data_IF_415944405378
#
_entry.id   IF_415944405378
#
_cell.length_a   1.000
_cell.length_b   1.000
_cell.length_c   1.000
_cell.angle_alpha   90.00
_cell.angle_beta   90.00
_cell.angle_gamma   90.00
#
_symmetry.space_group_name_H-M   'P 1'
#
loop_
_entity.id
_entity.type
_entity.pdbx_description
1 polymer ?
#
# COMPACT_ATOMS: atom_id res chain seq x y z
N UNK A 1 -9.37 34.85 30.70
CA UNK A 1 -8.69 35.40 29.44
C UNK A 1 -9.21 34.81 28.42
N UNK A 2 -9.70 35.32 27.43
CA UNK A 2 -10.35 34.60 25.91
C UNK A 2 -9.82 33.06 25.25
N UNK A 3 -10.42 32.46 25.45
CA UNK A 3 -10.05 31.08 24.35
C UNK A 3 -10.68 31.23 23.00
N UNK A 4 -9.58 32.09 22.11
CA UNK A 4 -9.70 32.22 20.12
C UNK A 4 -9.55 30.61 20.09
N UNK A 5 -10.86 30.09 20.05
CA UNK A 5 -11.30 29.00 18.62
C UNK A 5 -11.13 29.66 17.68
N UNK A 6 -10.51 29.36 17.06
CA UNK A 6 -10.12 29.98 15.31
C UNK A 6 -11.07 28.63 14.71
N UNK A 7 -12.58 28.73 14.50
CA UNK A 7 -12.95 28.35 13.62
C UNK A 7 -12.70 28.49 12.26
N UNK A 8 -11.91 27.25 10.97
CA UNK A 8 -11.62 27.67 10.39
C UNK A 8 -12.80 27.78 9.58
N UNK A 9 -13.61 28.97 8.58
CA UNK A 9 -15.05 29.00 8.22
C UNK A 9 -14.59 28.06 6.69
N UNK A 10 -14.95 26.84 6.52
CA UNK A 10 -15.24 26.13 5.21
C UNK A 10 -15.56 27.50 4.47
N UNK A 11 -15.00 27.72 3.59
CA UNK A 11 -15.86 28.29 2.42
C UNK A 11 -16.02 27.35 1.35
N UNK A 12 -17.03 27.98 0.45
CA UNK A 12 -18.18 27.24 -0.25
C UNK A 12 -16.96 27.21 -1.79
N UNK A 13 -16.97 26.16 -2.62
CA UNK A 13 -15.99 26.33 -3.42
C UNK A 13 -16.82 26.71 -4.71
N UNK A 14 -17.89 27.65 -4.56
CA UNK A 14 -18.69 28.45 -5.45
C UNK A 14 -17.65 29.04 -6.19
N UNK A 15 -17.15 29.19 -7.35
CA UNK A 15 -16.69 30.28 -8.09
C UNK A 15 -15.25 30.40 -7.62
N UNK A 16 -14.48 28.89 -7.45
CA UNK A 16 -13.05 28.56 -7.77
C UNK A 16 -13.16 28.02 -9.50
N UNK A 17 -12.29 28.41 -10.42
CA UNK A 17 -11.84 27.86 -11.72
C UNK A 17 -11.40 26.43 -11.60
N UNK A 18 -12.19 25.25 -11.92
CA UNK A 18 -11.62 23.87 -11.71
C UNK A 18 -10.35 24.03 -13.01
N UNK A 19 -9.05 23.51 -12.34
CA UNK A 19 -8.23 23.63 -13.30
C UNK A 19 -8.60 22.27 -14.60
N UNK A 20 -8.41 22.57 -16.06
CA UNK A 20 -8.81 21.47 -16.50
C UNK A 20 -7.89 20.79 -17.49
N UNK A 21 -7.52 19.47 -17.65
CA UNK A 21 -6.45 19.28 -18.45
C UNK A 21 -7.22 18.14 -19.83
N UNK A 22 -6.69 18.96 -21.09
CA UNK A 22 -7.47 18.08 -22.81
C UNK A 22 -6.15 17.27 -23.03
N UNK A 23 -6.15 15.80 -22.77
CA UNK A 23 -5.36 14.58 -22.73
C UNK A 23 -5.52 13.88 -23.98
N UNK A 24 -5.23 13.64 -25.03
CA UNK A 24 -5.14 12.82 -26.44
C UNK A 24 -4.82 11.44 -25.78
N UNK A 25 -5.99 10.61 -25.60
CA UNK A 25 -5.75 9.25 -24.88
C UNK A 25 -7.25 8.24 -25.21
N UNK A 26 -6.70 7.18 -25.84
CA UNK A 26 -8.78 6.32 -24.96
C UNK A 26 -8.28 5.58 -24.34
N UNK A 27 -6.96 5.01 -23.81
CA UNK A 27 -6.71 4.07 -22.74
C UNK A 27 -5.75 4.95 -21.61
N UNK A 28 -6.13 4.13 -20.64
CA UNK A 28 -5.21 4.49 -19.41
C UNK A 28 -4.50 3.28 -18.60
N UNK A 29 -3.88 3.20 -18.13
CA UNK A 29 -2.98 2.31 -17.26
C UNK A 29 -2.62 3.17 -15.81
N UNK A 30 -3.17 2.30 -15.16
CA UNK A 30 -3.27 2.52 -13.79
C UNK A 30 -1.95 2.03 -12.78
N UNK A 31 -1.39 2.59 -12.26
CA UNK A 31 -0.49 2.31 -11.21
C UNK A 31 -0.45 2.68 -10.00
N UNK A 32 0.07 2.36 -9.19
CA UNK A 32 -0.15 3.28 -7.47
C UNK A 32 0.48 2.60 -6.59
N UNK A 33 0.96 2.93 -5.53
CA UNK A 33 1.17 2.50 -3.84
C UNK A 33 2.99 1.56 -4.67
N UNK A 34 3.87 2.17 -5.24
CA UNK A 34 4.84 1.95 -5.95
C UNK A 34 6.07 2.04 -4.53
N UNK A 35 5.78 3.48 -3.40
CA UNK A 35 6.85 3.16 -2.58
C UNK A 35 8.36 3.10 -2.65
N UNK A 36 8.53 4.21 -3.66
CA UNK A 36 10.41 4.12 -4.00
C UNK A 36 10.91 3.90 -2.46
N UNK A 37 11.76 3.32 -2.15
CA UNK A 37 12.00 3.38 -0.87
C UNK A 37 11.62 2.80 0.49
N UNK A 38 10.86 1.81 0.10
CA UNK A 38 10.44 0.85 0.86
C UNK A 38 11.59 -0.02 1.78
N UNK A 39 11.24 -0.56 2.74
CA UNK A 39 12.13 -1.51 3.46
C UNK A 39 13.39 -0.84 3.98
N UNK A 40 13.33 0.71 4.46
CA UNK A 40 14.53 1.47 4.90
C UNK A 40 15.33 1.96 3.94
N UNK A 41 15.02 1.79 1.53
CA UNK A 41 15.24 2.08 1.07
C UNK A 41 16.65 0.99 0.98
N UNK A 42 16.06 -0.32 1.36
CA UNK A 42 17.19 -1.27 0.97
C UNK A 42 17.66 -1.48 0.19
N UNK A 43 19.14 -1.79 -0.48
CA UNK A 43 19.61 -2.18 -1.94
C UNK A 43 18.89 -3.60 -2.52
N UNK A 44 18.46 -4.37 -1.92
CA UNK A 44 17.65 -5.64 -2.37
C UNK A 44 16.27 -5.14 -2.58
N UNK A 45 15.62 -3.94 -2.51
CA UNK A 45 13.96 -3.60 -2.63
C UNK A 45 14.31 -2.50 -4.00
N UNK A 46 15.62 -1.47 -3.96
CA UNK A 46 15.93 -0.80 -4.85
C UNK A 46 15.91 -1.72 -6.36
N UNK A 47 16.70 -3.05 -6.11
CA UNK A 47 17.43 -3.99 -7.17
C UNK A 47 15.68 -4.39 -7.31
N UNK A 48 14.84 -5.02 -6.79
CA UNK A 48 13.33 -5.76 -6.87
C UNK A 48 12.53 -4.38 -7.65
N UNK A 49 12.66 -3.34 -7.29
CA UNK A 49 11.99 -2.25 -7.91
C UNK A 49 12.12 -1.94 -9.26
N UNK A 50 14.00 -1.67 -9.50
CA UNK A 50 14.17 -1.81 -10.81
C UNK A 50 13.89 -2.52 -11.81
N UNK A 51 13.92 -3.79 -10.91
CA UNK A 51 14.12 -5.33 -11.70
C UNK A 51 11.82 -5.13 -12.55
N UNK A 52 11.15 -4.42 -11.72
CA UNK A 52 10.43 -4.76 -12.13
C UNK A 52 9.41 -3.78 -13.09
N UNK A 53 10.43 -2.16 -12.89
CA UNK A 53 9.97 -1.68 -14.30
C UNK A 53 10.73 -1.94 -15.35
N UNK A 54 11.72 -2.17 -15.21
CA UNK A 54 13.13 -2.96 -16.39
C UNK A 54 12.39 -3.65 -17.14
N UNK A 55 12.09 -4.89 -16.50
CA UNK A 55 11.64 -6.29 -17.23
C UNK A 55 10.42 -6.57 -17.24
N UNK A 56 9.61 -6.06 -16.70
CA UNK A 56 8.20 -5.85 -17.04
C UNK A 56 7.10 -5.08 -17.11
N UNK A 57 6.80 -3.68 -16.36
CA UNK A 57 6.06 -3.01 -16.71
C UNK A 57 6.63 -1.90 -17.40
N UNK A 58 8.01 -1.78 -18.16
CA UNK A 58 7.82 -0.92 -19.43
C UNK A 58 7.85 -1.68 -20.52
N UNK A 59 8.53 -3.05 -20.63
CA UNK A 59 7.76 -3.65 -22.01
C UNK A 59 6.34 -3.96 -21.71
N UNK A 60 5.30 -3.97 -20.38
CA UNK A 60 4.02 -4.26 -20.64
C UNK A 60 3.78 -2.89 -21.73
N UNK A 61 3.68 -1.58 -21.33
CA UNK A 61 3.58 -0.33 -21.97
C UNK A 61 3.86 -0.50 -23.48
N UNK A 62 4.92 -1.15 -23.62
CA UNK A 62 5.56 -1.14 -24.81
C UNK A 62 4.35 -1.90 -25.67
N UNK A 63 4.31 -2.95 -25.15
CA UNK A 63 3.55 -4.08 -26.10
C UNK A 63 2.17 -3.23 -26.16
N UNK A 64 1.14 -3.26 -25.10
CA UNK A 64 -0.10 -2.26 -24.73
C UNK A 64 0.20 -0.54 -25.53
N UNK A 65 1.08 -0.58 -25.75
CA UNK A 65 1.25 0.77 -27.50
C UNK A 65 1.28 0.38 -28.70
N UNK A 66 1.91 -0.56 -28.72
CA UNK A 66 1.54 -1.25 -29.96
C UNK A 66 0.25 -1.72 -30.44
N UNK A 67 -0.75 -2.06 -29.26
CA UNK A 67 -2.01 -2.78 -29.72
C UNK A 67 -2.95 -1.71 -29.58
N UNK A 68 -2.55 -0.23 -28.83
CA UNK A 68 -3.39 0.89 -28.56
C UNK A 68 -2.30 1.69 -27.99
N UNK A 69 -2.41 2.63 -29.46
CA UNK A 69 -1.16 4.00 -29.51
C UNK A 69 -1.72 5.15 -28.79
N UNK A 70 -3.27 5.32 -28.48
CA UNK A 70 -3.39 6.29 -28.02
C UNK A 70 -3.57 6.23 -26.28
N UNK A 71 -2.56 5.55 -25.73
CA UNK A 71 -2.72 5.32 -24.13
C UNK A 71 -1.77 6.04 -23.20
N UNK A 72 -2.13 6.51 -21.98
CA UNK A 72 -1.23 6.91 -21.18
C UNK A 72 -1.16 6.56 -19.83
N UNK A 73 -0.20 6.51 -18.78
CA UNK A 73 -0.39 5.90 -17.41
C UNK A 73 -0.56 6.66 -16.61
N UNK A 74 -1.35 6.63 -15.32
CA UNK A 74 -1.81 7.06 -14.20
C UNK A 74 -1.65 6.41 -13.08
N UNK A 75 -0.41 7.18 -12.25
CA UNK A 75 0.25 7.07 -11.31
C UNK A 75 -1.04 7.93 -9.85
N UNK A 76 -1.46 6.56 -9.27
CA UNK A 76 -2.40 7.16 -8.30
C UNK A 76 -1.94 7.57 -6.87
N UNK A 77 -0.48 8.08 -6.77
CA UNK A 77 -0.01 8.50 -5.51
C UNK A 77 0.96 7.34 -4.72
N UNK A 78 1.45 7.86 -3.84
CA UNK A 78 2.10 7.03 -3.38
C UNK A 78 3.32 6.68 -3.65
N UNK A 79 4.43 7.32 -4.30
CA UNK A 79 5.58 6.81 -5.27
C UNK A 79 6.78 7.03 -4.57
N UNK A 80 6.86 7.70 -3.59
CA UNK A 80 7.87 7.82 -2.33
C UNK A 80 7.12 7.25 -1.23
N UNK A 81 8.34 6.59 -0.29
CA UNK A 81 7.96 5.68 1.08
C UNK A 81 7.53 6.82 1.71
N UNK A 82 9.16 7.12 2.27
CA UNK A 82 9.51 8.31 3.62
C UNK A 82 8.94 9.72 3.23
N UNK A 83 8.53 10.01 4.24
CA UNK A 83 7.66 11.31 4.01
C UNK A 83 8.73 12.79 4.73
N UNK A 84 9.34 12.08 5.32
CA UNK A 84 10.81 13.19 6.11
C UNK A 84 12.13 13.61 5.37
N UNK A 85 12.58 12.08 4.88
CA UNK A 85 13.69 12.25 3.86
C UNK A 85 13.64 11.43 2.61
N UNK A 86 14.17 11.63 1.77
CA UNK A 86 14.44 11.13 0.64
C UNK A 86 15.85 10.47 0.33
N UNK A 87 16.32 9.36 0.30
CA UNK A 87 17.82 8.54 -0.12
C UNK A 87 18.25 8.96 -1.51
N UNK A 88 19.03 9.30 -1.75
CA UNK A 88 20.08 9.94 -2.99
C UNK A 88 19.59 8.77 -3.44
N UNK A 89 19.84 7.36 -3.90
CA UNK A 89 19.86 6.66 -4.52
C UNK A 89 18.28 6.17 -4.43
N UNK A 90 17.63 6.15 -3.84
CA UNK A 90 16.00 6.22 -4.21
C UNK A 90 15.25 7.21 -4.77
N UNK A 91 16.30 8.20 -4.67
CA UNK A 91 15.42 9.47 -5.61
C UNK A 91 16.34 9.30 -7.32
N UNK A 92 17.63 9.02 -7.18
CA UNK A 92 17.78 9.08 -8.44
C UNK A 92 16.90 7.82 -9.13
N UNK A 93 16.82 6.42 -8.62
CA UNK A 93 16.19 5.59 -9.32
C UNK A 93 14.83 6.25 -9.57
N UNK A 94 13.75 6.45 -8.98
CA UNK A 94 12.71 7.28 -8.77
C UNK A 94 13.12 8.10 -10.45
N UNK A 95 13.64 8.91 -10.39
CA UNK A 95 13.70 9.95 -11.58
C UNK A 95 13.68 9.46 -13.03
N UNK A 96 15.21 7.82 -12.93
CA UNK A 96 15.25 8.02 -13.98
C UNK A 96 14.35 6.72 -14.53
N UNK A 97 13.77 6.56 -13.76
CA UNK A 97 12.48 5.44 -13.98
C UNK A 97 11.16 5.90 -14.24
N UNK A 98 11.15 7.11 -14.08
CA UNK A 98 9.74 7.83 -14.51
C UNK A 98 10.06 9.06 -16.07
N UNK A 99 11.51 9.19 -16.19
CA UNK A 99 12.38 9.84 -16.93
C UNK A 99 12.05 8.82 -18.29
N UNK A 100 12.21 7.42 -17.99
CA UNK A 100 12.59 6.71 -18.81
C UNK A 100 10.76 6.05 -19.78
N UNK A 101 9.69 6.14 -18.51
CA UNK A 101 8.70 5.74 -18.92
C UNK A 101 7.77 6.85 -19.87
N UNK A 102 8.07 8.15 -19.21
CA UNK A 102 7.53 9.57 -19.95
C UNK A 102 8.35 9.57 -21.39
N UNK A 103 9.53 8.87 -21.83
CA UNK A 103 10.48 8.99 -23.06
C UNK A 103 9.29 8.07 -23.76
N UNK A 104 8.09 7.16 -23.32
CA UNK A 104 7.78 6.13 -24.35
C UNK A 104 6.32 6.61 -24.00
N UNK A 105 5.68 6.93 -23.14
CA UNK A 105 4.30 7.40 -22.85
C UNK A 105 4.08 8.61 -21.70
N UNK A 106 2.82 9.23 -22.74
CA UNK A 106 2.80 10.34 -21.48
C UNK A 106 2.10 9.45 -19.78
N UNK A 107 2.83 10.99 -18.52
CA UNK A 107 2.62 10.69 -17.56
C UNK A 107 1.65 10.98 -16.69
N UNK A 108 1.05 11.05 -15.93
CA UNK A 108 -0.04 11.68 -14.94
C UNK A 108 0.29 11.45 -13.18
N UNK A 109 0.45 12.14 -12.69
CA UNK A 109 0.66 11.38 -10.89
C UNK A 109 -0.11 12.36 -10.04
N UNK A 110 -1.49 11.61 -9.47
CA UNK A 110 -1.39 12.55 -8.35
C UNK A 110 -0.96 12.04 -7.10
N UNK A 111 -0.96 13.55 -5.69
CA UNK A 111 -0.13 13.39 -4.71
C UNK A 111 -1.09 12.24 -3.96
N UNK A 112 0.14 11.19 -3.63
CA UNK A 112 -0.89 10.53 -2.30
C UNK A 112 -0.41 10.95 -1.01
N UNK A 113 -0.86 10.66 -0.10
CA UNK A 113 -0.56 10.88 1.38
C UNK A 113 1.35 11.01 1.93
N UNK A 114 1.79 9.95 1.29
CA UNK A 114 3.31 9.45 1.28
C UNK A 114 4.34 10.72 0.61
N UNK A 115 3.50 11.06 -0.17
CA UNK A 115 4.32 11.94 -1.32
C UNK A 115 3.97 13.55 -0.44
N UNK A 116 3.56 13.73 0.65
CA UNK A 116 3.54 15.04 1.09
C UNK A 116 4.39 14.83 2.38
N UNK A 117 4.76 16.20 2.77
CA UNK A 117 5.59 16.30 3.88
C UNK A 117 4.58 16.32 5.03
N UNK A 118 5.10 15.90 6.01
CA UNK A 118 4.38 15.81 7.53
C UNK A 118 4.78 16.94 8.70
N UNK A 119 6.25 17.48 8.04
CA UNK A 119 6.68 18.82 9.02
C UNK A 119 5.65 19.61 8.74
N UNK A 120 5.25 20.48 7.70
CA UNK A 120 4.74 21.70 7.05
C UNK A 120 3.60 21.72 6.78
N UNK A 121 2.44 22.11 6.98
CA UNK A 121 1.54 22.38 7.05
C UNK A 121 1.06 23.30 5.27
N UNK A 122 2.58 23.14 4.21
CA UNK A 122 2.10 23.99 3.22
C UNK A 122 2.23 23.30 1.60
N UNK A 123 1.65 21.94 2.30
CA UNK A 123 1.71 21.41 0.55
C UNK A 123 2.87 20.88 -0.60
N UNK A 124 4.17 20.70 0.90
CA UNK A 124 5.35 20.41 0.30
C UNK A 124 5.39 19.02 -0.42
N UNK A 125 5.38 18.69 -1.47
CA UNK A 125 5.57 17.11 -2.02
C UNK A 125 6.64 16.99 -2.77
N UNK A 126 7.35 15.45 -2.14
CA UNK A 126 8.33 14.74 -2.80
C UNK A 126 8.20 15.09 -4.11
N UNK A 127 7.37 15.00 -5.02
CA UNK A 127 7.02 14.64 -6.23
C UNK A 127 7.17 16.32 -7.23
N UNK A 128 7.67 16.71 -6.53
CA UNK A 128 8.58 17.96 -6.77
C UNK A 128 9.72 17.63 -7.95
N UNK A 129 10.61 16.58 -7.02
CA UNK A 129 11.62 15.71 -8.26
C UNK A 129 11.00 15.75 -10.18
N UNK A 130 10.54 15.55 -9.75
CA UNK A 130 10.12 14.73 -10.75
C UNK A 130 8.90 16.18 -11.67
N UNK A 131 9.03 17.46 -11.40
CA UNK A 131 7.88 17.88 -12.42
C UNK A 131 8.58 18.68 -13.59
N UNK A 132 10.13 18.28 -13.99
CA UNK A 132 10.62 18.49 -14.72
C UNK A 132 10.69 17.52 -16.31
N UNK A 133 10.13 16.76 -15.82
CA UNK A 133 10.73 15.62 -16.55
C UNK A 133 9.67 15.94 -17.63
N UNK A 134 9.90 15.88 -19.09
CA UNK A 134 9.11 15.89 -20.33
C UNK A 134 8.28 14.71 -20.16
N UNK A 135 6.43 15.30 -20.42
CA UNK A 135 5.90 14.54 -20.76
C UNK A 135 5.00 13.58 -19.00
N UNK A 136 5.94 13.84 -18.19
CA UNK A 136 5.48 14.02 -17.06
C UNK A 136 4.46 15.15 -16.33
N UNK A 137 3.33 15.15 -16.00
CA UNK A 137 2.46 15.92 -14.83
C UNK A 137 2.10 15.27 -13.90
N UNK A 138 2.14 16.33 -13.02
CA UNK A 138 2.71 16.15 -11.14
C UNK A 138 1.02 16.94 -11.13
N UNK A 139 -0.22 16.61 -10.38
CA UNK A 139 -1.31 16.58 -10.46
C UNK A 139 -1.43 17.22 -8.99
N UNK A 140 -1.58 18.45 -8.13
CA UNK A 140 -1.43 18.80 -7.07
C UNK A 140 -2.60 19.19 -6.48
N UNK A 141 -3.28 19.61 -7.19
CA UNK A 141 -4.94 20.17 -6.87
C UNK A 141 -5.94 19.51 -7.89
N UNK A 142 -7.58 19.47 -7.05
CA UNK A 142 -8.04 18.40 -7.80
C UNK A 142 -8.73 19.61 -9.17
N UNK A 143 -8.41 18.27 -10.71
CA UNK A 143 -8.69 18.87 -11.77
C UNK A 143 -9.26 17.81 -12.47
N UNK A 144 -9.75 18.39 -13.11
CA UNK A 144 -10.80 17.32 -14.29
C UNK A 144 -10.37 17.47 -15.71
N UNK A 145 -9.89 16.13 -16.07
CA UNK A 145 -9.26 15.75 -17.06
C UNK A 145 -10.22 15.09 -18.12
N UNK A 146 -10.11 16.09 -19.38
CA UNK A 146 -11.24 15.27 -20.51
C UNK A 146 -10.12 14.80 -21.36
N UNK A 147 -10.35 13.37 -21.53
CA UNK A 147 -9.76 12.43 -22.27
C UNK A 147 -10.45 12.05 -24.08
N UNK A 148 -9.69 12.45 -25.27
CA UNK A 148 -10.46 12.89 -26.33
C UNK A 148 -9.52 11.87 -27.38
N UNK A 149 -9.83 11.57 -28.70
CA UNK A 149 -9.74 10.47 -29.39
C UNK A 149 -10.33 11.76 -31.09
N UNK A 150 -9.42 12.88 -31.32
CA UNK A 150 -9.31 13.55 -32.26
C UNK A 150 -10.14 15.04 -31.75
N UNK A 151 -11.50 15.47 -32.08
CA UNK A 151 -12.19 15.91 -31.32
C UNK A 151 -13.29 15.64 -30.09
N UNK A 152 -13.85 14.28 -30.14
CA UNK A 152 -14.61 13.78 -29.19
C UNK A 152 -14.10 13.83 -27.98
N UNK A 153 -15.09 14.16 -26.82
CA UNK A 153 -14.21 13.61 -25.55
C UNK A 153 -15.04 12.24 -25.07
N UNK A 154 -14.00 11.64 -25.03
CA UNK A 154 -14.18 10.04 -24.50
C UNK A 154 -15.18 9.90 -23.22
N UNK A 155 -14.16 10.87 -22.07
CA UNK A 155 -14.53 10.56 -20.53
C UNK A 155 -14.04 11.60 -20.26
N UNK A 156 -14.59 12.39 -19.31
CA UNK A 156 -14.14 13.71 -17.96
C UNK A 156 -13.62 12.25 -16.87
N UNK A 157 -12.28 12.66 -16.30
CA UNK A 157 -11.90 12.06 -15.21
C UNK A 157 -11.50 13.42 -14.14
N UNK A 158 -12.10 12.83 -12.82
CA UNK A 158 -12.27 14.20 -11.99
C UNK A 158 -10.59 13.48 -11.30
N UNK A 159 -9.45 14.29 -11.39
CA UNK A 159 -8.01 13.79 -10.53
C UNK A 159 -8.32 14.63 -9.03
N UNK A 160 -8.61 13.34 -7.99
CA UNK A 160 -8.57 14.75 -6.49
C UNK A 160 -7.37 13.78 -5.52
N UNK A 161 -6.09 14.64 -5.36
CA UNK A 161 -5.16 14.12 -5.05
C UNK A 161 -5.08 13.97 -3.81
N UNK A 162 -4.43 13.67 -2.55
CA UNK A 162 -4.64 13.31 -1.11
C UNK A 162 -4.12 14.72 -0.91
N UNK A 163 -5.67 14.95 0.00
CA UNK A 163 -6.15 16.01 0.70
C UNK A 163 -5.32 17.00 2.17
N UNK A 164 -5.62 15.26 2.40
CA UNK A 164 -5.66 16.00 4.16
C UNK A 164 -6.68 15.32 4.73
N UNK A 165 -7.95 15.65 4.47
CA UNK A 165 -9.41 15.40 5.29
C UNK A 165 -10.31 15.29 4.38
N UNK A 166 -10.96 13.88 4.81
CA UNK A 166 -11.70 13.65 4.23
C UNK A 166 -12.78 14.40 3.61
N UNK A 167 -13.44 15.32 4.46
CA UNK A 167 -14.82 16.38 4.55
C UNK A 167 -14.08 17.03 3.36
N UNK A 168 -12.86 17.64 3.09
CA UNK A 168 -12.74 18.32 1.49
C UNK A 168 -12.58 17.35 0.41
N UNK A 169 -12.19 16.38 0.25
CA UNK A 169 -12.23 14.99 -0.71
C UNK A 169 -13.42 15.01 -0.79
N UNK A 170 -14.70 14.81 0.38
CA UNK A 170 -16.25 14.55 -0.19
C UNK A 170 -16.71 15.67 -0.89
N UNK A 171 -16.36 16.64 -0.36
CA UNK A 171 -16.70 17.98 -1.27
C UNK A 171 -16.34 18.17 -2.74
N UNK A 172 -14.75 18.13 -3.01
CA UNK A 172 -14.29 17.95 -4.33
C UNK A 172 -15.22 16.74 -5.00
N UNK A 173 -15.33 15.27 -4.50
CA UNK A 173 -16.35 14.16 -4.99
C UNK A 173 -17.63 14.67 -5.53
N UNK A 174 -18.28 15.64 -4.63
CA UNK A 174 -19.70 15.89 -4.94
C UNK A 174 -19.62 17.35 -5.93
N UNK A 175 -18.54 17.65 -5.95
CA UNK A 175 -18.10 19.10 -7.04
C UNK A 175 -17.88 18.49 -8.39
N UNK A 176 -17.88 17.11 -8.21
CA UNK A 176 -17.05 16.48 -9.95
C UNK A 176 -18.21 15.96 -10.19
N UNK A 177 -19.42 15.66 -9.19
CA UNK A 177 -20.71 14.17 -9.71
C UNK A 177 -21.22 14.90 -10.29
N UNK A 178 -21.46 13.78 -11.63
CA UNK A 178 -22.38 14.35 -13.03
C UNK A 178 -21.68 15.50 -13.85
N UNK A 179 -20.27 15.87 -13.48
CA UNK A 179 -19.16 16.53 -14.55
C UNK A 179 -18.09 15.52 -15.01
N UNK A 180 -18.11 14.26 -13.98
CA UNK A 180 -16.88 13.16 -14.62
C UNK A 180 -17.64 11.39 -14.23
N UNK A 181 -17.26 10.52 -15.23
CA UNK A 181 -17.20 9.59 -15.02
C UNK A 181 -16.78 8.64 -14.10
N UNK A 182 -15.64 8.82 -13.98
CA UNK A 182 -14.80 8.53 -12.89
C UNK A 182 -13.87 9.71 -11.78
N UNK A 183 -13.61 8.93 -10.97
CA UNK A 183 -12.70 9.82 -9.99
C UNK A 183 -12.01 9.63 -9.43
N UNK A 184 -10.49 9.97 -9.86
CA UNK A 184 -9.15 9.50 -9.27
C UNK A 184 -8.67 9.61 -7.89
N UNK A 185 -8.87 8.97 -7.08
CA UNK A 185 -8.09 9.61 -5.98
C UNK A 185 -7.32 8.73 -4.86
N UNK A 186 -6.64 9.04 -3.89
CA UNK A 186 -5.72 8.46 -3.20
C UNK A 186 -6.40 8.94 -1.53
N UNK A 187 -6.99 7.87 -0.96
CA UNK A 187 -7.79 8.14 0.06
C UNK A 187 -8.15 6.68 0.99
N UNK A 188 -8.76 6.83 2.49
CA UNK A 188 -9.53 6.06 2.82
C UNK A 188 -10.93 6.39 2.46
N UNK A 189 -11.89 4.79 1.65
CA UNK A 189 -13.30 5.01 1.81
C UNK A 189 -13.47 4.32 2.37
N UNK A 190 -14.83 4.77 2.47
CA UNK A 190 -16.40 4.27 3.55
C UNK A 190 -16.33 2.92 3.18
N UNK A 191 -16.62 1.68 3.61
CA UNK A 191 -17.13 0.45 3.26
C UNK A 191 -16.37 -0.48 2.74
N UNK A 192 -15.27 0.10 2.21
CA UNK A 192 -13.94 -0.54 1.69
C UNK A 192 -13.16 -1.40 3.30
N UNK A 193 -11.94 -2.25 2.91
CA UNK A 193 -11.17 -2.63 3.91
C UNK A 193 -9.71 -2.18 3.91
N UNK A 194 -9.42 -1.81 5.17
CA UNK A 194 -7.92 -2.05 5.01
C UNK A 194 -7.20 -3.17 4.81
N UNK A 195 -5.53 -3.33 4.83
CA UNK A 195 -5.03 -4.21 4.59
C UNK A 195 -4.95 -5.31 5.61
N UNK A 196 -5.40 -5.06 6.97
CA UNK A 196 -5.07 -5.86 7.98
C UNK A 196 -6.82 -6.25 7.48
N UNK A 197 -7.64 -6.47 7.10
CA UNK A 197 -8.84 -6.73 6.59
C UNK A 197 -10.65 -6.33 8.02
N UNK A 198 -9.97 -5.36 8.19
CA UNK A 198 -11.01 -4.23 9.18
C UNK A 198 -11.96 -3.43 8.17
N UNK A 199 -13.28 -2.77 8.58
CA UNK A 199 -13.89 -2.45 7.40
C UNK A 199 -13.78 -0.39 7.69
N UNK A 200 -13.18 0.10 6.61
CA UNK A 200 -13.00 1.35 6.83
C UNK A 200 -14.42 1.94 7.25
N UNK A 201 -14.37 2.97 8.16
CA UNK A 201 -15.23 4.13 8.41
C UNK A 201 -14.65 5.04 8.62
N UNK A 202 -15.97 6.56 8.41
CA UNK A 202 -15.82 7.91 8.51
C UNK A 202 -15.05 8.23 7.50
N UNK A 203 -14.70 7.62 6.36
CA UNK A 203 -14.13 8.36 5.61
C UNK A 203 -14.84 8.74 4.19
N UNK A 204 -13.89 8.75 3.25
CA UNK A 204 -14.44 9.12 1.70
C UNK A 204 -16.10 8.46 1.30
N UNK A 205 -16.95 8.88 1.35
CA UNK A 205 -18.49 8.21 0.59
C UNK A 205 -18.56 8.75 -0.86
N UNK A 206 -18.08 7.56 -1.13
CA UNK A 206 -17.66 7.25 -2.88
C UNK A 206 -19.21 7.20 -3.05
N UNK A 207 -20.60 7.15 -2.57
CA UNK A 207 -21.77 7.27 -2.79
C UNK A 207 -22.19 8.52 -3.00
N UNK A 208 -21.27 9.45 -2.81
CA UNK A 208 -21.99 11.37 -3.86
C UNK A 208 -21.19 11.43 -4.80
N UNK A 209 -21.00 10.41 -5.21
CA UNK A 209 -20.22 10.88 -6.72
C UNK A 209 -21.11 9.78 -7.57
N UNK A 210 -21.56 10.47 -8.68
CA UNK A 210 -22.62 9.29 -9.92
C UNK A 210 -21.82 8.36 -10.34
N UNK A 211 -20.51 8.57 -11.07
CA UNK A 211 -19.41 7.65 -11.64
C UNK A 211 -18.94 7.03 -10.12
N UNK A 212 -17.70 6.03 -11.25
CA UNK A 212 -17.24 4.86 -10.60
C UNK A 212 -15.63 5.96 -9.65
N UNK A 213 -15.18 5.32 -8.45
CA UNK A 213 -13.92 5.62 -8.13
C UNK A 213 -12.88 4.79 -8.19
N UNK A 214 -12.00 5.07 -8.48
CA UNK A 214 -10.46 4.43 -8.76
C UNK A 214 -9.20 5.01 -7.68
N UNK A 215 -8.82 4.38 -7.05
CA UNK A 215 -7.89 4.61 -5.88
C UNK A 215 -6.97 3.87 -5.22
N UNK A 216 -5.53 4.63 -5.29
CA UNK A 216 -4.92 4.19 -4.30
C UNK A 216 -4.94 4.12 -2.65
N UNK A 217 -3.58 4.53 -2.12
CA UNK A 217 -3.45 4.36 -0.71
C UNK A 217 -3.61 2.96 0.25
N UNK A 218 -4.80 1.60 -0.36
CA UNK A 218 -4.52 1.05 0.45
C UNK A 218 -3.95 -0.17 -0.73
N UNK A 219 -3.17 -1.25 -0.32
CA UNK A 219 -1.99 -1.56 -1.31
C UNK A 219 -2.82 -3.04 -1.37
N UNK A 220 -3.81 -3.33 -0.50
CA UNK A 220 -4.55 -4.68 -1.02
C UNK A 220 -5.75 -4.12 -2.12
N UNK A 221 -5.26 -5.11 -3.33
CA UNK A 221 -6.69 -4.88 -4.74
C UNK A 221 -7.62 -5.37 -4.10
N UNK A 222 -8.88 -4.28 -4.33
CA UNK A 222 -10.25 -4.77 -3.85
C UNK A 222 -11.09 -4.16 -5.05
N UNK A 223 -12.48 -4.78 -5.61
CA UNK A 223 -13.11 -4.48 -6.11
C UNK A 223 -14.06 -4.16 -6.31
N UNK A 224 -15.22 -3.27 -6.36
CA UNK A 224 -16.92 -3.14 -5.87
C UNK A 224 -17.09 -2.47 -7.48
N UNK A 225 -18.66 -2.75 -7.42
CA UNK A 225 -19.11 -1.49 -8.91
C UNK A 225 -19.09 -0.19 -8.71
N UNK A 226 -19.16 0.10 -7.95
CA UNK A 226 -18.34 1.51 -7.03
C UNK A 226 -16.96 1.80 -6.99
N UNK A 227 -15.89 1.08 -5.87
CA UNK A 227 -15.04 1.55 -6.05
C UNK A 227 -14.34 0.55 -6.22
N UNK A 228 -12.81 1.04 -7.17
CA UNK A 228 -11.52 0.37 -7.44
C UNK A 228 -10.64 0.79 -6.31
N UNK A 229 -9.67 -0.42 -5.65
CA UNK A 229 -8.55 -0.01 -4.92
C UNK A 229 -7.58 0.01 -6.11
N UNK A 230 -6.79 -0.40 -6.53
CA UNK A 230 -5.28 -0.75 -7.40
C UNK A 230 -4.40 -1.17 -7.13
N UNK A 231 -4.17 -0.97 -5.62
CA UNK A 231 -3.30 -1.72 -4.53
C UNK A 231 -2.32 -1.39 -5.58
N UNK A 232 -0.95 -2.23 -4.53
CA UNK A 232 0.91 -1.81 -4.85
C UNK A 232 0.84 -2.71 -6.15
N UNK A 233 1.68 -2.32 -6.82
CA UNK A 233 1.63 -3.11 -8.26
C UNK A 233 2.84 -4.44 -8.01
N UNK A 234 3.48 -4.80 -6.47
CA UNK A 234 3.86 -5.72 -6.05
C UNK A 234 3.54 -6.33 -4.90
N UNK A 235 4.08 -7.10 -4.07
CA UNK A 235 3.81 -7.54 -2.22
C UNK A 235 4.77 -6.93 -1.96
N UNK A 236 4.72 -6.21 -0.98
CA UNK A 236 5.82 -5.07 -0.23
C UNK A 236 6.10 -5.98 1.13
N UNK A 237 4.99 -7.10 1.74
CA UNK A 237 5.44 -7.31 3.19
C UNK A 237 4.19 -8.56 3.10
N UNK A 238 4.41 -9.61 4.47
CA UNK A 238 3.64 -10.59 5.06
C UNK A 238 2.42 -10.41 4.98
N UNK A 239 2.18 -8.97 5.18
CA UNK A 239 0.24 -8.59 4.89
C UNK A 239 0.15 -8.98 3.50
N UNK A 240 0.70 -9.12 2.74
CA UNK A 240 0.49 -9.09 1.05
C UNK A 240 0.27 -10.60 0.80
N UNK A 241 0.70 -11.55 1.46
CA UNK A 241 0.48 -13.09 1.17
C UNK A 241 -1.06 -13.28 0.63
N UNK A 242 -1.31 -13.88 -1.01
CA UNK A 242 -2.28 -14.69 -0.99
C UNK A 242 -3.24 -13.32 -1.85
N UNK A 243 -2.51 -12.14 -1.62
CA UNK A 243 -3.14 -10.79 -2.56
C UNK A 243 -2.52 -10.67 -4.12
N UNK A 244 -3.21 -11.21 -4.73
CA UNK A 244 -2.84 -10.96 -6.40
C UNK A 244 -2.55 -9.34 -6.83
N UNK A 245 -1.29 -8.91 -7.14
CA UNK A 245 -0.50 -7.67 -7.19
C UNK A 245 -0.54 -7.29 -8.95
N UNK A 246 -0.67 -6.02 -9.08
CA UNK A 246 -0.48 -5.71 -10.66
C UNK A 246 -0.83 -4.25 -11.08
N UNK A 247 -1.48 -4.15 -12.33
CA UNK A 247 -1.80 -2.78 -12.71
C UNK A 247 -3.17 -3.22 -13.18
N UNK A 248 -3.96 -1.83 -13.37
CA UNK A 248 -5.34 -1.98 -14.43
C UNK A 248 -5.14 -1.08 -15.95
N UNK A 249 -5.48 -1.49 -16.76
CA UNK A 249 -5.66 -0.77 -18.21
C UNK A 249 -7.41 -0.37 -18.35
N UNK A 250 -7.65 0.86 -18.61
CA UNK A 250 -8.55 1.54 -18.48
C UNK A 250 -8.78 1.65 -20.19
N UNK A 251 -10.13 1.07 -20.71
CA UNK A 251 -10.77 1.32 -22.37
C UNK A 251 -11.94 2.73 -22.07
N UNK A 252 -11.55 3.64 -22.59
CA UNK A 252 -12.76 4.46 -22.51
C UNK A 252 -13.47 4.88 -23.58
N UNK A 253 -13.79 4.00 -24.23
CA UNK A 253 -14.77 3.63 -24.88
C UNK A 253 -16.09 3.48 -24.89
N UNK A 254 -15.69 2.23 -23.94
CA UNK A 254 -16.14 0.94 -23.31
C UNK A 254 -16.30 1.37 -21.64
N UNK A 255 -15.85 1.40 -20.98
CA UNK A 255 -15.60 1.45 -19.77
C UNK A 255 -14.80 0.47 -18.87
N UNK A 256 -14.68 -0.62 -19.88
CA UNK A 256 -13.94 -2.07 -20.22
C UNK A 256 -12.37 -1.41 -19.10
N UNK A 257 -12.49 -2.25 -17.71
CA UNK A 257 -11.44 -2.24 -16.89
C UNK A 257 -10.69 -3.59 -16.53
N UNK A 258 -9.60 -3.66 -17.27
CA UNK A 258 -8.73 -5.11 -17.07
C UNK A 258 -8.08 -5.08 -16.23
N UNK A 259 -7.90 -5.90 -14.88
CA UNK A 259 -6.72 -6.41 -14.08
C UNK A 259 -5.66 -6.65 -15.13
N UNK A 260 -4.56 -6.86 -14.65
CA UNK A 260 -3.09 -7.67 -15.22
C UNK A 260 -2.10 -7.69 -14.13
N UNK A 261 -2.45 -8.93 -14.02
CA UNK A 261 -1.34 -9.22 -12.85
C UNK A 261 -0.10 -9.27 -12.89
N UNK A 262 0.90 -9.02 -11.83
CA UNK A 262 2.11 -9.48 -11.87
C UNK A 262 1.99 -10.50 -11.17
N UNK A 263 3.17 -11.85 -12.16
CA UNK A 263 3.52 -12.56 -11.61
C UNK A 263 5.22 -12.64 -11.85
N UNK A 264 6.05 -11.52 -11.97
CA UNK A 264 7.14 -11.37 -12.09
C UNK A 264 7.98 -10.96 -11.14
N UNK A 265 7.53 -10.01 -10.03
CA UNK A 265 8.08 -9.81 -8.78
C UNK A 265 7.95 -10.85 -7.55
N UNK A 266 9.05 -10.78 -6.81
CA UNK A 266 9.10 -11.73 -5.70
C UNK A 266 7.74 -11.67 -5.11
N UNK A 267 7.43 -13.02 -4.44
CA UNK A 267 6.10 -12.89 -3.33
C UNK A 267 6.68 -13.35 -2.16
N UNK A 268 5.54 -13.07 -1.26
CA UNK A 268 5.88 -13.30 0.06
C UNK A 268 4.99 -14.62 0.19
N UNK A 269 5.42 -15.48 0.91
CA UNK A 269 4.56 -17.12 0.80
C UNK A 269 4.79 -17.67 2.11
N UNK A 270 3.68 -18.57 2.53
CA UNK A 270 4.09 -19.42 3.73
C UNK A 270 3.92 -21.05 2.79
N UNK A 271 5.00 -21.72 3.43
CA UNK A 271 4.87 -23.33 3.49
C UNK A 271 4.80 -24.11 4.30
N UNK A 272 3.64 -24.93 4.68
CA UNK A 272 3.98 -25.85 5.88
C UNK A 272 5.04 -26.65 5.78
N UNK A 273 5.86 -26.85 7.20
CA UNK A 273 7.13 -28.02 6.81
C UNK A 273 6.85 -29.02 6.23
N UNK A 274 5.30 -29.98 6.33
CA UNK A 274 5.27 -31.08 5.93
C UNK A 274 5.32 -31.18 4.00
N UNK A 275 4.67 -30.13 3.79
CA UNK A 275 5.00 -29.73 2.18
C UNK A 275 6.05 -29.42 1.80
N UNK A 276 7.02 -28.56 2.77
CA UNK A 276 8.59 -27.81 2.14
C UNK A 276 9.64 -29.48 2.14
N UNK A 277 9.43 -30.07 3.01
CA UNK A 277 10.27 -31.50 3.25
C UNK A 277 9.99 -32.89 1.89
N UNK A 278 8.59 -32.54 1.69
CA UNK A 278 8.00 -33.99 0.97
C UNK A 278 8.74 -33.20 -0.87
N UNK A 279 8.73 -32.12 -0.87
CA UNK A 279 9.13 -31.49 -2.20
C UNK A 279 10.73 -31.87 -2.97
N UNK A 280 10.66 -31.95 -4.20
CA UNK A 280 11.87 -32.43 -4.37
C UNK A 280 12.59 -31.08 -4.84
N UNK A 281 14.08 -31.19 -4.70
CA UNK A 281 14.78 -30.68 -4.99
C UNK A 281 14.55 -29.64 -6.43
N UNK A 282 14.19 -29.81 -7.13
CA UNK A 282 13.37 -29.60 -8.28
C UNK A 282 12.02 -28.24 -7.94
N UNK A 283 11.26 -28.63 -7.54
CA UNK A 283 9.82 -28.45 -7.36
C UNK A 283 10.00 -27.03 -5.86
N UNK A 284 11.25 -27.58 -4.81
CA UNK A 284 11.44 -26.34 -3.88
C UNK A 284 12.05 -25.09 -4.53
N UNK A 285 12.94 -25.05 -5.67
CA UNK A 285 13.79 -24.46 -6.54
C UNK A 285 12.97 -23.99 -7.02
N UNK A 286 11.75 -24.04 -7.61
CA UNK A 286 10.82 -23.39 -9.06
C UNK A 286 10.34 -22.90 -7.74
N UNK A 287 9.48 -23.44 -7.07
CA UNK A 287 8.65 -22.41 -5.71
C UNK A 287 9.42 -21.14 -5.14
N UNK A 288 10.97 -21.52 -4.45
CA UNK A 288 11.01 -20.74 -3.74
C UNK A 288 12.41 -19.59 -4.78
N UNK A 289 12.52 -20.08 -5.61
CA UNK A 289 13.99 -19.23 -5.85
C UNK A 289 13.47 -17.45 -6.14
N UNK A 290 13.73 -16.92 -5.61
CA UNK A 290 13.43 -15.35 -5.87
C UNK A 290 12.75 -15.00 -4.73
N UNK A 291 11.61 -15.97 -4.46
CA UNK A 291 10.81 -15.30 -3.44
C UNK A 291 11.31 -14.96 -1.46
N UNK A 292 10.41 -15.14 -0.88
CA UNK A 292 10.27 -14.90 0.61
C UNK A 292 9.39 -15.63 1.22
N UNK A 293 9.77 -16.55 1.67
CA UNK A 293 9.50 -17.94 2.21
C UNK A 293 9.22 -18.19 3.83
N UNK A 294 8.29 -17.89 4.06
CA UNK A 294 8.23 -18.43 5.53
C UNK A 294 7.83 -19.84 5.67
N UNK A 295 8.47 -20.94 6.00
CA UNK A 295 8.30 -22.17 6.69
C UNK A 295 7.92 -22.63 8.07
N UNK A 296 6.73 -23.00 8.01
CA UNK A 296 5.63 -22.72 9.36
C UNK A 296 5.64 -24.42 9.49
N UNK A 297 5.94 -24.78 11.06
CA UNK A 297 6.12 -25.92 11.90
C UNK A 297 5.16 -25.64 13.19
N UNK A 298 4.16 -26.63 13.57
CA UNK A 298 3.44 -26.48 14.67
C UNK A 298 4.53 -27.05 15.64
N UNK A 299 4.66 -26.43 17.12
CA UNK A 299 5.39 -26.76 17.92
C UNK A 299 5.62 -27.97 18.18
N UNK A 300 4.23 -28.58 18.47
CA UNK A 300 4.35 -30.30 18.83
C UNK A 300 4.83 -31.23 17.31
N UNK A 301 5.13 -30.47 15.99
CA UNK A 301 5.69 -31.42 15.19
C UNK A 301 7.75 -31.16 15.12
N UNK A 302 7.76 -30.39 16.30
CA UNK A 302 9.30 -29.84 15.71
C UNK A 302 10.38 -30.89 16.08
N UNK A 303 10.15 -31.98 17.16
CA UNK A 303 11.00 -33.10 17.32
C UNK A 303 10.84 -33.97 16.20
N UNK A 304 9.63 -34.04 15.59
CA UNK A 304 9.51 -35.19 14.16
C UNK A 304 10.60 -34.71 13.00
N UNK A 305 11.68 -33.25 13.34
CA UNK A 305 12.35 -33.01 12.53
C UNK A 305 13.81 -32.68 12.14
N UNK A 306 14.76 -33.01 11.70
CA UNK A 306 16.06 -32.34 12.29
C UNK A 306 16.21 -30.96 11.49
N UNK A 307 16.43 -29.92 12.72
CA UNK A 307 16.36 -28.38 12.15
C UNK A 307 17.93 -27.94 11.00
N UNK A 308 18.92 -29.01 11.35
CA UNK A 308 20.16 -28.54 10.43
C UNK A 308 19.49 -28.99 8.59
N UNK A 309 18.92 -30.39 8.76
CA UNK A 309 18.49 -30.58 7.36
C UNK A 309 17.25 -29.81 6.76
N UNK A 310 16.42 -29.00 7.45
CA UNK A 310 15.45 -28.00 6.71
C UNK A 310 16.48 -27.03 6.48
N UNK A 311 17.27 -26.57 7.92
CA UNK A 311 18.37 -24.91 7.11
C UNK A 311 19.07 -25.29 5.98
N UNK A 312 19.20 -26.28 5.68
CA UNK A 312 20.46 -26.96 4.83
C UNK A 312 19.20 -26.64 3.20
N UNK A 313 18.27 -27.79 3.50
CA UNK A 313 17.21 -27.50 2.26
C UNK A 313 17.08 -25.80 2.22
N UNK A 314 16.48 -24.53 2.85
CA UNK A 314 16.15 -23.49 2.88
C UNK A 314 17.57 -22.76 2.46
N UNK A 315 19.05 -23.16 2.59
CA UNK A 315 19.86 -22.22 2.51
C UNK A 315 19.99 -22.91 0.61
N UNK A 316 19.69 -23.75 0.37
CA UNK A 316 20.02 -24.13 -1.29
C UNK A 316 18.37 -23.86 -2.11
N UNK A 317 17.51 -23.74 -1.84
CA UNK A 317 16.33 -23.47 -2.56
C UNK A 317 16.48 -22.47 -3.32
N UNK A 318 17.43 -21.42 -3.27
CA UNK A 318 17.42 -20.10 -4.30
C UNK A 318 16.51 -19.16 -3.82
N UNK A 319 15.56 -19.22 -2.06
CA UNK A 319 14.69 -18.12 -1.94
C UNK A 319 15.56 -16.88 -1.89
N UNK A 320 15.22 -15.64 -1.73
CA UNK A 320 15.90 -14.95 -1.19
C UNK A 320 15.75 -14.42 0.38
N UNK A 321 14.91 -14.91 0.50
CA UNK A 321 14.77 -15.06 2.48
C UNK A 321 13.83 -16.52 2.24
N UNK A 322 14.64 -17.33 3.39
CA UNK A 322 13.68 -18.02 4.15
C UNK A 322 13.75 -18.16 5.32
N UNK A 323 12.46 -18.49 6.50
CA UNK A 323 12.94 -18.13 7.74
C UNK A 323 12.11 -19.31 7.82
N UNK A 324 12.13 -19.96 9.00
CA UNK A 324 11.72 -20.87 9.69
C UNK A 324 10.48 -20.44 11.11
N UNK A 325 9.46 -20.73 10.90
CA UNK A 325 8.31 -20.10 12.22
C UNK A 325 7.67 -21.21 12.44
N UNK A 326 7.88 -21.15 14.05
CA UNK A 326 7.14 -22.40 14.90
C UNK A 326 6.04 -21.37 15.67
N UNK A 327 4.87 -22.12 14.84
CA UNK A 327 3.43 -21.87 15.55
C UNK A 327 3.58 -22.76 16.72
N UNK A 328 3.30 -22.16 17.79
CA UNK A 328 2.50 -22.15 19.34
C UNK A 328 1.21 -22.88 19.35
N UNK A 329 1.14 -24.24 19.91
CA UNK A 329 0.02 -24.44 20.42
C UNK A 329 -0.90 -23.44 20.73
N UNK A 330 -2.13 -23.35 20.41
CA UNK A 330 -3.18 -23.11 21.13
C UNK A 330 -3.38 -23.60 22.15
N UNK A 331 -2.98 -22.85 23.41
CA UNK A 331 -3.13 -23.47 24.80
C UNK A 331 -5.03 -23.20 24.84
N UNK A 332 -5.58 -24.49 24.83
CA UNK A 332 -7.27 -24.30 24.65
C UNK A 332 -7.16 -24.51 26.25
N UNK A 333 -7.78 -22.96 26.35
CA UNK A 333 -8.33 -22.63 27.65
C UNK A 333 -9.69 -23.15 27.38
N UNK A 334 -9.80 -24.38 28.33
CA UNK A 334 -10.77 -25.14 28.24
C UNK A 334 -11.71 -23.73 28.81
N UNK A 335 -13.05 -24.01 28.05
CA UNK A 335 -14.29 -23.26 29.04
C UNK A 335 -14.23 -23.62 29.76
N UNK A 336 -14.34 -22.94 31.03
CA UNK A 336 -14.99 -23.51 32.23
C UNK A 336 -16.61 -22.93 32.09
N UNK A 337 -17.01 -24.08 32.01
CA UNK A 337 -18.60 -23.24 32.24
C UNK A 337 -19.31 -22.85 33.25
N UNK A 338 -18.53 -21.52 33.47
CA UNK A 338 -19.32 -20.51 34.41
C UNK A 338 -19.54 -19.21 33.50
N UNK A 339 -20.61 -18.92 33.08
CA UNK A 339 -20.78 -17.83 32.22
C UNK A 339 -20.20 -16.21 33.10
N UNK A 340 -19.56 -15.94 33.40
CA UNK A 340 -18.33 -14.57 33.66
C UNK A 340 -17.88 -14.09 32.79
N UNK A 341 -18.13 -12.96 31.89
CA UNK A 341 -17.79 -11.75 31.35
C UNK A 341 -16.37 -11.95 31.23
N UNK A 342 -14.95 -12.19 30.67
CA UNK A 342 -14.11 -12.12 30.53
C UNK A 342 -14.21 -10.66 30.02
N UNK A 343 -13.94 -10.26 31.27
CA UNK A 343 -12.87 -8.64 31.23
C UNK A 343 -11.99 -8.80 29.94
N UNK A 344 -11.79 -7.76 29.13
CA UNK A 344 -10.47 -7.71 28.04
C UNK A 344 -9.23 -7.27 28.95
N UNK A 345 -8.64 -8.10 29.13
CA UNK A 345 -7.52 -7.48 30.18
C UNK A 345 -6.63 -6.39 28.95
N UNK A 346 -5.94 -5.42 29.98
CA UNK A 346 -5.26 -4.30 28.97
C UNK A 346 -3.50 -4.93 28.76
N UNK A 347 -2.97 -4.55 27.67
CA UNK A 347 -1.86 -5.15 27.08
C UNK A 347 -0.79 -4.89 28.57
N UNK A 348 -0.83 -3.99 29.59
CA UNK A 348 -0.52 -4.08 30.46
C UNK A 348 -0.57 -5.00 31.56
N UNK A 349 -2.07 -5.57 31.43
CA UNK A 349 -2.45 -6.24 32.65
C UNK A 349 -1.76 -7.77 32.05
N UNK A 350 -2.03 -8.15 30.61
CA UNK A 350 -1.00 -9.91 30.04
C UNK A 350 0.37 -9.19 30.45
N UNK A 351 0.99 -8.42 30.17
CA UNK A 351 2.44 -7.88 30.67
C UNK A 351 3.12 -8.59 32.02
N UNK A 352 1.91 -7.83 33.06
CA UNK A 352 2.33 -8.10 34.25
C UNK A 352 2.16 -9.57 34.97
N UNK A 353 1.00 -10.04 34.16
CA UNK A 353 1.02 -10.96 34.77
C UNK A 353 2.07 -11.86 34.19
N UNK A 354 2.14 -12.14 33.09
CA UNK A 354 3.40 -12.61 31.95
C UNK A 354 4.43 -12.76 33.18
N UNK A 355 4.72 -11.20 33.46
CA UNK A 355 6.29 -11.00 34.52
C UNK A 355 5.85 -11.81 36.21
N UNK A 356 4.60 -12.15 36.48
CA UNK A 356 4.03 -12.66 37.96
C UNK A 356 4.52 -13.89 37.38
N UNK A 357 4.68 -14.58 36.46
CA UNK A 357 4.44 -16.04 36.36
C UNK A 357 5.94 -16.47 35.95
N UNK A 358 6.89 -15.84 36.14
CA UNK A 358 8.49 -15.82 35.79
C UNK A 358 8.94 -17.03 37.44
N UNK A 359 9.29 -18.14 36.88
CA UNK A 359 9.55 -19.21 38.41
C UNK A 359 11.10 -18.76 38.58
N UNK A 360 11.60 -18.98 39.35
CA UNK A 360 13.24 -18.95 40.02
C UNK A 360 13.03 -17.55 40.11
N UNK A 361 12.49 -15.82 39.93
CA UNK A 361 13.06 -14.83 39.90
C UNK A 361 12.54 -14.53 41.37
N UNK A 362 13.24 -12.95 41.89
CA UNK A 362 12.71 -13.18 43.46
C UNK A 362 12.00 -11.73 43.26
N UNK A 363 11.27 -11.32 44.33
CA UNK A 363 10.41 -10.30 44.02
C UNK A 363 10.41 -9.01 43.56
N UNK A 364 12.02 -8.61 44.25
CA UNK A 364 12.82 -7.51 43.88
C UNK A 364 12.76 -7.34 42.02
N UNK A 365 13.20 -8.22 41.80
CA UNK A 365 13.70 -8.86 39.99
C UNK A 365 12.12 -8.46 39.08
N UNK A 366 11.41 -9.01 39.82
CA UNK A 366 9.74 -9.17 40.06
C UNK A 366 9.25 -7.45 39.57
N UNK A 367 9.53 -7.00 40.36
CA UNK A 367 9.35 -5.49 40.57
C UNK A 367 9.97 -4.73 39.84
N UNK A 368 11.51 -4.81 39.12
CA UNK A 368 12.00 -4.07 38.30
C UNK A 368 11.25 -4.40 37.07
N UNK A 369 11.24 -5.70 36.41
CA UNK A 369 10.33 -5.60 35.39
C UNK A 369 9.38 -5.23 35.17
N UNK A 370 8.49 -5.26 36.19
CA UNK A 370 7.30 -4.10 35.61
C UNK A 370 7.41 -3.12 36.43
N UNK A 371 8.10 -2.01 36.62
CA UNK A 371 8.82 -1.11 36.06
C UNK A 371 9.42 -0.67 35.10
N UNK A 372 9.93 -1.38 34.42
CA UNK A 372 10.91 -1.26 33.45
C UNK A 372 9.41 -1.21 31.95
N UNK A 373 8.91 -2.11 32.12
CA UNK A 373 7.66 -2.44 31.40
C UNK A 373 6.83 -1.25 31.17
N UNK A 374 6.82 -1.11 32.19
CA UNK A 374 5.76 0.52 32.30
C UNK A 374 6.12 1.57 31.39
N UNK A 375 7.43 1.32 32.12
CA UNK A 375 8.12 2.46 31.26
C UNK A 375 8.33 3.00 30.02
N UNK A 376 8.22 1.33 29.11
CA UNK A 376 8.33 1.17 27.62
C UNK A 376 7.48 1.23 27.22
N UNK A 377 5.97 1.34 27.87
CA UNK A 377 4.94 0.94 27.56
C UNK A 377 4.38 2.63 27.19
N UNK A 378 4.74 3.65 28.44
CA UNK A 378 4.16 4.83 28.48
C UNK A 378 5.06 5.51 27.13
N UNK A 379 6.22 5.24 27.21
CA UNK A 379 7.17 5.71 25.92
C UNK A 379 6.50 5.14 24.60
N UNK A 380 6.29 3.93 24.57
CA UNK A 380 5.32 3.98 23.13
C UNK A 380 4.15 4.51 22.68
N UNK A 381 3.11 4.77 23.90
CA UNK A 381 2.42 5.87 24.19
C UNK A 381 2.37 7.26 23.07
N UNK A 382 3.80 7.68 23.99
CA UNK A 382 3.83 9.12 23.87
C UNK A 382 4.65 9.07 22.06
N UNK A 383 5.05 8.23 21.56
CA UNK A 383 5.87 7.94 20.50
C UNK A 383 4.49 7.86 19.90
N UNK A 384 3.41 6.89 19.78
CA UNK A 384 2.27 7.57 18.78
C UNK A 384 1.73 8.52 19.03
N UNK A 385 1.02 9.21 20.23
CA UNK A 385 0.53 10.26 20.36
C UNK A 385 1.35 11.49 19.46
N UNK A 386 2.89 11.26 18.86
CA UNK A 386 3.75 12.07 18.35
C UNK A 386 3.80 12.18 16.58
N UNK A 387 3.32 10.61 16.68
CA UNK A 387 2.80 10.45 14.74
C UNK A 387 1.44 10.77 14.35
#
# INVERSE_FOLDING_TARGET
MANTNTKKKSAALSGQEIPTLNIKAENIIFISDIHFGWASSSEEWQENQERYFNEWFIPYIQKTLAERPETVVVSLGDVYHDRKSIDIDVNELCIDTFERIANIIPCYIINGNHDLSKKTNKGNSSLRSLTNIKNLTVIKEPTLMKFKSGTKVLASIAAIPYLGDCNDENKWLVEFSGKAEYALMHTDISKMKFDNGMTIVGAVDAEKFSGRVISGHIHKRQETPKVVYVGSPYQMSRGDIGNQKGIYLLTLEDGELIFTPNNFSPVFQKLDIKQFMNMTDVERREKLNGNYTDIVIDEADVPNYKMADIYELMNTSGAKRAQLEVKKSKIDVSDDEDGRSTDEKTVEELIDQAIESLEGVDEQTIAELKALSSQYLSAAREAEDQK
#
